data_IF_707315153247
#
_entry.id   IF_707315153247
#
_cell.length_a   1.000
_cell.length_b   1.000
_cell.length_c   1.000
_cell.angle_alpha   90.00
_cell.angle_beta   90.00
_cell.angle_gamma   90.00
#
_symmetry.space_group_name_H-M   'P 1'
#
loop_
_entity.id
_entity.type
_entity.pdbx_description
1 polymer ?
#
# COMPACT_ATOMS: atom_id res chain seq x y z
N UNK A 1 16.32 -12.86 4.72
CA UNK A 1 14.88 -13.02 3.71
C UNK A 1 15.49 -11.92 2.67
N UNK A 2 14.69 -11.78 1.55
CA UNK A 2 15.09 -10.71 0.12
C UNK A 2 15.18 -9.09 0.64
N UNK A 3 14.12 -9.06 1.47
CA UNK A 3 13.63 -7.89 1.66
C UNK A 3 14.39 -7.34 2.64
N UNK A 4 14.95 -8.15 4.04
CA UNK A 4 16.61 -7.67 4.66
C UNK A 4 17.49 -7.36 3.78
N UNK A 5 17.88 -8.22 3.07
CA UNK A 5 18.93 -7.85 1.98
C UNK A 5 19.03 -6.43 1.32
N UNK A 6 17.39 -6.01 0.58
CA UNK A 6 17.06 -4.80 -0.42
C UNK A 6 17.79 -4.01 1.02
N UNK A 7 17.17 -3.87 2.20
CA UNK A 7 17.27 -3.26 3.16
C UNK A 7 19.13 -2.57 3.70
N UNK A 8 19.87 -3.50 3.89
CA UNK A 8 21.26 -3.52 3.95
C UNK A 8 21.68 -2.80 2.81
N UNK A 9 21.18 -3.25 1.44
CA UNK A 9 21.72 -2.92 0.23
C UNK A 9 21.48 -0.71 0.42
N UNK A 10 20.07 -0.51 0.42
CA UNK A 10 19.85 0.64 0.41
C UNK A 10 20.35 1.81 1.66
N UNK A 11 20.35 1.41 2.49
CA UNK A 11 20.98 1.47 3.86
C UNK A 11 22.52 1.82 3.77
N UNK A 12 23.04 0.81 2.72
CA UNK A 12 24.76 1.03 2.53
C UNK A 12 24.95 2.24 1.82
N UNK A 13 23.87 2.15 0.49
CA UNK A 13 23.92 3.86 -0.36
C UNK A 13 23.91 4.65 0.37
N UNK A 14 23.03 4.79 0.97
CA UNK A 14 22.37 6.58 2.15
C UNK A 14 23.53 6.73 2.79
N UNK A 15 23.99 5.50 3.39
CA UNK A 15 25.43 5.99 4.46
C UNK A 15 26.61 6.62 3.54
N UNK A 16 26.86 5.65 2.37
CA UNK A 16 27.84 5.90 1.88
C UNK A 16 28.10 6.85 0.60
N UNK A 17 26.72 7.64 0.07
CA UNK A 17 27.10 8.78 -0.60
C UNK A 17 25.79 9.92 0.13
N UNK A 18 26.33 11.22 0.43
CA UNK A 18 25.98 12.20 0.91
C UNK A 18 24.97 12.91 0.33
N UNK A 19 24.70 12.68 -0.75
CA UNK A 19 23.52 13.02 -2.27
C UNK A 19 22.12 12.15 -1.56
N UNK A 20 22.50 10.78 -1.21
CA UNK A 20 21.32 9.82 -0.61
C UNK A 20 21.22 10.10 0.92
N UNK A 21 21.59 11.01 1.79
CA UNK A 21 21.50 10.86 3.06
C UNK A 21 19.91 10.67 3.28
N UNK A 22 19.54 10.26 4.19
CA UNK A 22 17.78 9.66 4.43
C UNK A 22 17.05 9.03 3.50
N UNK A 23 18.12 8.55 2.14
CA UNK A 23 17.18 8.14 1.25
C UNK A 23 16.60 6.55 1.79
N UNK A 24 15.25 6.23 1.75
CA UNK A 24 14.64 4.79 1.65
C UNK A 24 13.24 4.65 1.26
N UNK A 25 12.97 3.41 1.13
CA UNK A 25 11.29 3.43 0.37
C UNK A 25 10.53 2.97 0.91
N UNK A 26 8.98 2.72 1.17
CA UNK A 26 8.28 1.27 1.03
C UNK A 26 8.06 0.48 0.62
N UNK A 27 7.43 -1.07 0.78
CA UNK A 27 7.37 -2.02 0.07
C UNK A 27 6.07 -2.82 0.44
N UNK A 28 5.58 -3.03 -0.20
CA UNK A 28 4.17 -3.98 -0.26
C UNK A 28 4.68 -5.00 -1.91
N UNK A 29 4.42 -6.26 -1.55
CA UNK A 29 4.59 -7.18 -2.32
C UNK A 29 3.69 -8.70 -1.73
N UNK A 30 3.52 -9.19 -3.28
CA UNK A 30 2.63 -10.16 -2.93
C UNK A 30 3.61 -11.55 -3.56
N UNK A 31 3.27 -12.88 -3.01
CA UNK A 31 3.61 -13.90 -3.52
C UNK A 31 2.42 -14.61 -3.61
N UNK A 32 2.54 -15.22 -4.65
CA UNK A 32 1.21 -16.22 -5.31
C UNK A 32 1.83 -17.30 -5.12
N UNK A 33 0.60 -18.21 -4.53
CA UNK A 33 0.67 -19.60 -3.76
C UNK A 33 -0.47 -20.76 -4.48
N UNK A 34 -0.95 -20.09 -5.66
CA UNK A 34 -2.26 -20.72 -6.48
C UNK A 34 -3.57 -20.33 -5.57
N UNK A 35 -3.68 -20.68 -4.68
CA UNK A 35 -4.70 -20.73 -4.04
C UNK A 35 -4.71 -19.50 -2.74
N UNK A 36 -3.65 -18.93 -2.83
CA UNK A 36 -3.49 -17.80 -1.42
C UNK A 36 -2.44 -16.83 -1.83
N UNK A 37 -2.61 -15.64 -1.18
CA UNK A 37 -1.16 -15.18 -1.36
C UNK A 37 -0.63 -14.70 -0.10
N UNK A 38 1.00 -14.81 0.12
CA UNK A 38 1.55 -14.17 1.25
C UNK A 38 1.78 -12.58 0.68
N UNK A 39 1.48 -11.89 1.90
CA UNK A 39 1.98 -10.68 1.77
C UNK A 39 3.13 -10.29 2.60
N UNK A 40 3.78 -9.31 1.79
CA UNK A 40 5.13 -8.34 2.92
C UNK A 40 4.90 -6.88 2.65
N UNK A 41 5.15 -6.58 3.75
CA UNK A 41 4.55 -5.01 3.70
C UNK A 41 5.79 -4.23 4.48
N UNK A 42 5.95 -3.11 4.54
CA UNK A 42 6.92 -2.23 5.25
C UNK A 42 7.02 -0.74 4.80
N UNK A 43 6.03 -0.13 5.86
CA UNK A 43 5.84 1.22 5.65
C UNK A 43 4.25 1.44 5.54
N UNK A 44 3.85 2.10 4.69
CA UNK A 44 2.72 2.39 4.07
C UNK A 44 1.42 2.22 2.89
N UNK A 45 2.47 1.51 2.01
CA UNK A 45 2.28 1.15 0.90
C UNK A 45 1.10 0.22 1.16
N UNK A 46 -0.11 -0.12 0.49
CA UNK A 46 -1.05 -1.19 1.43
C UNK A 46 -1.20 -2.06 0.05
N UNK A 47 -2.16 -3.30 0.45
CA UNK A 47 -3.00 -4.20 -0.33
C UNK A 47 -4.37 -4.10 0.08
N UNK A 48 -4.86 -4.44 -1.00
CA UNK A 48 -6.38 -4.87 -0.35
C UNK A 48 -7.15 -6.45 -1.45
N UNK A 49 -7.79 -7.01 -0.79
CA UNK A 49 -8.54 -7.93 -1.21
C UNK A 49 -9.85 -7.80 -1.83
N UNK A 50 -10.15 -7.70 -2.63
CA UNK A 50 -11.77 -6.95 -3.27
C UNK A 50 -12.33 -8.58 -3.84
N UNK A 51 -12.84 -9.11 -3.18
CA UNK A 51 -13.58 -10.32 -3.40
C UNK A 51 -15.38 -10.20 -2.62
N UNK A 52 -16.49 -10.85 -3.89
CA UNK A 52 -17.88 -10.81 -3.13
C UNK A 52 -18.48 -9.83 -3.31
N UNK A 53 -17.70 -8.22 -3.85
CA UNK A 53 -18.27 -7.19 -4.02
C UNK A 53 -17.78 -6.56 -2.98
N UNK A 54 -16.84 -7.01 -1.90
CA UNK A 54 -16.49 -5.99 -0.54
C UNK A 54 -14.77 -6.23 -0.85
N UNK A 55 -14.40 -4.44 -0.36
CA UNK A 55 -12.95 -4.20 -0.39
C UNK A 55 -12.34 -4.48 1.12
N UNK A 56 -11.76 -5.16 0.93
CA UNK A 56 -11.13 -5.55 2.64
C UNK A 56 -9.54 -5.05 2.47
N UNK A 57 -8.90 -4.15 3.38
CA UNK A 57 -7.26 -3.37 3.39
C UNK A 57 -7.13 -4.87 4.13
N UNK A 58 -5.91 -5.30 3.61
CA UNK A 58 -4.93 -6.51 4.42
C UNK A 58 -3.88 -5.76 5.25
N UNK A 59 -3.42 -4.93 4.63
CA UNK A 59 -1.73 -4.56 5.63
C UNK A 59 -2.34 -3.31 6.15
N UNK A 60 -1.60 -3.04 7.70
CA UNK A 60 -1.89 -1.97 8.18
C UNK A 60 -0.36 -0.52 8.24
N UNK A 61 -0.78 0.38 8.07
CA UNK A 61 0.45 1.06 7.94
C UNK A 61 1.65 1.49 8.96
N UNK A 62 2.60 1.56 8.74
CA UNK A 62 3.28 1.78 9.48
C UNK A 62 3.95 3.24 9.81
N UNK A 63 2.72 4.15 10.56
CA UNK A 63 2.97 5.36 10.10
C UNK A 63 2.65 5.86 11.75
N UNK A 64 3.08 7.09 11.76
CA UNK A 64 3.06 7.55 13.09
C UNK A 64 1.35 7.82 13.27
N UNK A 65 0.26 8.04 12.52
CA UNK A 65 -1.05 7.76 13.24
C UNK A 65 -1.19 6.46 13.63
N UNK A 66 -1.28 5.32 12.99
CA UNK A 66 -1.41 3.82 13.02
C UNK A 66 -0.76 3.54 14.34
N UNK A 67 0.64 3.81 14.62
CA UNK A 67 1.35 3.59 16.12
C UNK A 67 1.15 4.00 17.06
N UNK A 68 1.31 5.43 17.19
CA UNK A 68 1.20 6.23 17.68
C UNK A 68 -0.09 7.25 18.29
N UNK A 69 -0.37 7.13 17.88
CA UNK A 69 -1.84 8.30 17.76
C UNK A 69 -2.86 7.84 18.07
N UNK A 70 -3.22 6.61 17.19
CA UNK A 70 -4.50 6.06 17.52
C UNK A 70 -4.72 5.31 18.83
N UNK A 71 -3.12 4.50 19.35
CA UNK A 71 -3.18 4.22 20.41
C UNK A 71 -2.92 5.06 22.03
N UNK A 72 -2.59 6.10 21.66
CA UNK A 72 -2.96 7.28 22.86
C UNK A 72 -4.28 7.86 23.04
N UNK A 73 -5.32 7.28 22.26
CA UNK A 73 -6.85 7.57 21.69
C UNK A 73 -7.22 8.79 21.28
N UNK A 74 -6.18 9.16 20.58
CA UNK A 74 -6.21 10.23 19.52
C UNK A 74 -7.85 10.31 18.89
N UNK A 75 -8.49 11.40 18.27
CA UNK A 75 -9.68 11.53 18.19
C UNK A 75 -9.53 11.39 16.19
N UNK A 76 -9.83 11.12 15.25
CA UNK A 76 -9.76 11.13 14.13
C UNK A 76 -9.38 12.76 13.18
N UNK A 77 -10.14 13.82 13.98
CA UNK A 77 -9.93 15.21 13.39
C UNK A 77 -8.84 15.53 14.12
N UNK A 78 -8.10 15.14 15.06
CA UNK A 78 -6.86 15.71 15.46
C UNK A 78 -5.61 14.46 14.78
N UNK A 79 -5.70 13.66 14.52
CA UNK A 79 -4.67 12.81 13.83
C UNK A 79 -4.61 13.36 12.28
N UNK A 80 -6.23 13.75 11.59
CA UNK A 80 -6.04 14.43 10.08
C UNK A 80 -5.23 16.00 10.22
N UNK A 81 -5.15 16.03 11.37
CA UNK A 81 -4.82 17.93 11.63
C UNK A 81 -3.43 17.59 12.26
N UNK A 82 -2.94 16.44 12.39
CA UNK A 82 -1.49 16.56 13.81
C UNK A 82 -0.46 16.51 12.44
N UNK A 83 0.80 17.45 12.46
CA UNK A 83 1.81 17.55 12.07
C UNK A 83 2.71 16.51 11.53
N UNK A 84 2.61 15.48 12.47
CA UNK A 84 3.32 13.98 12.15
C UNK A 84 2.27 12.87 11.26
N UNK A 85 1.21 13.47 11.15
CA UNK A 85 0.29 12.61 10.31
C UNK A 85 0.82 11.73 8.78
N UNK A 86 1.89 11.92 8.20
CA UNK A 86 2.36 11.54 7.45
C UNK A 86 3.89 11.12 7.38
N UNK A 87 4.12 10.58 8.75
CA UNK A 87 5.60 10.04 9.23
C UNK A 87 5.10 9.09 9.37
N UNK A 88 6.16 7.97 8.58
CA UNK A 88 6.60 6.52 8.67
C UNK A 88 7.29 6.31 10.18
N UNK A 89 6.84 5.66 10.34
CA UNK A 89 7.25 4.75 11.83
C UNK A 89 8.71 3.58 10.95
N UNK A 90 8.00 2.91 9.91
CA UNK A 90 9.09 1.95 8.93
C UNK A 90 9.10 2.29 8.31
N UNK A 91 10.67 1.79 6.95
CA UNK A 91 10.62 2.29 5.78
C UNK A 91 11.97 1.02 5.35
N UNK A 92 12.16 0.75 4.09
CA UNK A 92 13.37 0.06 3.94
C UNK A 92 14.45 1.48 3.65
N UNK A 93 15.80 0.88 4.43
CA UNK A 93 16.80 1.95 3.87
C UNK A 93 17.20 2.87 4.98
N UNK A 94 16.52 3.19 6.16
CA UNK A 94 16.03 4.24 7.09
C UNK A 94 16.60 3.56 8.35
N UNK A 95 16.80 2.15 8.25
CA UNK A 95 17.31 1.66 10.08
C UNK A 95 17.42 -0.02 9.74
N UNK A 96 18.74 -0.32 10.64
CA UNK A 96 19.07 -1.80 10.22
C UNK A 96 18.11 -3.08 10.76
N UNK A 97 17.36 -2.13 11.79
CA UNK A 97 16.28 -2.74 12.29
C UNK A 97 14.82 -2.54 11.83
N UNK A 98 14.29 -3.58 11.14
CA UNK A 98 13.11 -3.93 10.02
C UNK A 98 12.27 -4.81 10.73
N UNK A 99 10.93 -4.44 10.63
CA UNK A 99 9.61 -4.99 11.32
C UNK A 99 8.89 -4.97 9.76
N UNK A 100 9.39 -6.37 9.45
CA UNK A 100 8.42 -7.10 7.60
C UNK A 100 7.43 -7.86 8.37
N UNK A 101 6.33 -6.74 8.10
CA UNK A 101 4.63 -7.70 8.37
C UNK A 101 4.49 -8.35 7.53
N UNK A 102 3.89 -10.00 8.01
CA UNK A 102 3.52 -11.16 6.87
C UNK A 102 2.27 -10.82 7.18
N UNK A 103 0.99 -11.31 5.88
CA UNK A 103 -0.19 -11.92 6.17
C UNK A 103 -0.34 -12.82 4.96
N UNK A 104 -1.01 -14.20 5.45
CA UNK A 104 -1.60 -14.23 4.44
C UNK A 104 -3.02 -14.63 4.32
N UNK A 105 -3.39 -14.51 3.24
CA UNK A 105 -4.97 -14.69 2.55
C UNK A 105 -5.05 -15.52 1.87
N UNK A 106 -6.22 -16.48 1.98
CA UNK A 106 -6.78 -17.20 0.77
C UNK A 106 -7.40 -16.50 -0.08
N UNK A 107 -7.41 -16.87 -1.14
CA UNK A 107 -8.34 -16.10 -2.19
C UNK A 107 -9.23 -17.15 -3.06
N UNK A 108 -10.47 -16.58 -3.45
CA UNK A 108 -11.49 -17.64 -4.82
C UNK A 108 -11.21 -17.04 -5.81
N UNK A 109 -11.17 -18.05 -7.07
CA UNK A 109 -11.37 -17.66 -8.29
C UNK A 109 -12.39 -16.25 -8.82
N UNK A 110 -11.87 -15.06 -8.86
CA UNK A 110 -12.60 -13.82 -9.67
C UNK A 110 -12.15 -12.68 -8.17
N UNK A 111 -11.70 -13.38 -7.20
CA UNK A 111 -11.00 -11.90 -6.12
C UNK A 111 -9.95 -11.37 -7.34
N UNK A 112 -9.40 -9.98 -6.53
CA UNK A 112 -9.01 -9.38 -6.91
C UNK A 112 -8.02 -8.98 -5.68
N UNK A 113 -6.58 -8.79 -6.06
CA UNK A 113 -5.40 -8.40 -4.62
C UNK A 113 -4.73 -7.35 -5.73
N UNK A 114 -5.49 -5.70 -4.71
CA UNK A 114 -4.72 -4.30 -5.35
C UNK A 114 -3.62 -4.17 -4.57
N UNK A 115 -2.40 -3.73 -4.92
CA UNK A 115 -1.09 -2.62 -4.65
C UNK A 115 -1.32 -1.66 -4.89
N UNK A 116 -1.54 -1.19 -3.99
CA UNK A 116 -1.52 0.66 -3.76
C UNK A 116 -0.26 1.27 -3.21
N UNK A 117 0.31 2.05 -3.85
CA UNK A 117 1.06 3.71 -2.82
C UNK A 117 -0.02 4.21 -3.02
N UNK A 118 0.48 4.81 -1.58
CA UNK A 118 -0.14 6.41 -0.57
C UNK A 118 -0.68 7.67 -1.55
N UNK A 119 0.15 7.94 -2.96
CA UNK A 119 -0.56 8.80 -4.06
C UNK A 119 -1.33 7.86 -4.85
N UNK A 120 -2.15 6.81 -4.54
CA UNK A 120 -3.34 5.83 -4.68
C UNK A 120 -4.64 5.94 -3.83
N UNK A 121 -4.21 5.26 -3.00
CA UNK A 121 -5.41 5.35 -1.52
C UNK A 121 -5.29 6.79 -0.55
N UNK A 122 -4.63 7.56 -0.61
CA UNK A 122 -4.90 8.86 0.24
C UNK A 122 -5.91 9.38 -1.08
N UNK A 123 -5.82 9.10 -2.12
CA UNK A 123 -7.26 10.45 -2.69
C UNK A 123 -8.20 9.46 -3.18
N UNK A 124 -8.12 8.22 -3.43
CA UNK A 124 -9.12 7.51 -3.88
C UNK A 124 -9.79 6.30 -2.64
N UNK A 125 -10.76 7.00 -2.56
CA UNK A 125 -11.77 6.48 -0.84
C UNK A 125 -11.93 5.16 -1.22
N UNK A 126 -11.59 4.09 -0.50
CA UNK A 126 -12.33 2.64 -0.41
C UNK A 126 -13.43 2.63 -1.15
N UNK A 127 -14.67 3.62 -0.69
CA UNK A 127 -15.99 3.17 -1.75
C UNK A 127 -15.24 3.41 -3.42
N UNK A 128 -14.45 4.15 -3.57
CA UNK A 128 -14.07 4.26 -4.55
C UNK A 128 -13.26 3.56 -5.95
N UNK A 129 -12.59 2.96 -4.80
CA UNK A 129 -11.58 1.84 -5.01
C UNK A 129 -12.63 0.26 -5.22
N UNK A 130 -13.61 0.26 -4.31
CA UNK A 130 -13.99 -0.78 -4.44
C UNK A 130 -15.58 -1.04 -5.86
N UNK A 131 -15.64 0.13 -6.41
CA UNK A 131 -16.47 0.93 -7.37
C UNK A 131 -16.10 0.40 -8.54
N UNK A 132 -14.88 0.51 -8.19
CA UNK A 132 -13.89 0.56 -9.77
C UNK A 132 -13.42 -0.71 -10.12
N UNK A 133 -13.18 -1.93 -9.14
CA UNK A 133 -12.85 -3.26 -8.97
C UNK A 133 -13.80 -4.20 -9.13
N UNK A 134 -15.39 -3.69 -8.85
CA UNK A 134 -16.62 -3.75 -9.01
C UNK A 134 -16.99 -3.97 -10.79
N UNK A 135 -18.31 -4.32 -11.07
CA UNK A 135 -18.50 -4.25 -12.41
C UNK A 135 -19.53 -3.44 -12.10
N UNK A 136 -19.63 -2.43 -11.78
CA UNK A 136 -20.71 -0.68 -11.58
C UNK A 136 -20.10 -0.43 -12.90
N UNK A 137 -19.11 -0.37 -13.81
CA UNK A 137 -18.47 0.72 -14.12
C UNK A 137 -19.16 0.03 -16.03
N UNK A 138 -20.08 1.27 -17.07
CA UNK A 138 -20.17 0.16 -18.21
C UNK A 138 -18.97 0.58 -19.10
N UNK A 139 -18.13 -0.28 -18.76
CA UNK A 139 -16.99 -0.39 -19.30
C UNK A 139 -16.26 -1.33 -19.59
N UNK A 140 -15.48 -2.02 -20.69
CA UNK A 140 -15.03 -2.76 -20.67
C UNK A 140 -13.74 -3.39 -19.22
N UNK A 141 -13.79 -4.67 -18.94
CA UNK A 141 -13.79 -5.23 -17.92
C UNK A 141 -12.22 -5.82 -17.49
N UNK A 142 -11.01 -5.15 -18.30
CA UNK A 142 -9.66 -5.79 -18.07
C UNK A 142 -9.26 -5.30 -16.97
N UNK A 143 -8.01 -6.03 -16.41
CA UNK A 143 -7.29 -5.64 -15.37
C UNK A 143 -6.54 -4.67 -15.54
N UNK A 144 -6.05 -4.00 -17.07
CA UNK A 144 -5.39 -3.04 -17.05
C UNK A 144 -6.30 -1.91 -17.10
N UNK A 145 -7.02 -1.79 -17.54
CA UNK A 145 -8.59 -0.75 -17.60
C UNK A 145 -8.84 -0.11 -16.35
N UNK A 146 -9.38 -1.51 -15.24
CA UNK A 146 -9.36 -0.95 -14.25
C UNK A 146 -8.26 -0.42 -13.19
N UNK A 147 -7.21 -0.87 -13.61
CA UNK A 147 -5.51 -0.38 -13.33
C UNK A 147 -5.70 1.20 -13.20
N UNK A 148 -5.95 1.82 -14.98
CA UNK A 148 -6.59 3.19 -15.58
C UNK A 148 -7.63 3.92 -14.84
N UNK A 149 -8.13 3.46 -14.68
CA UNK A 149 -9.83 4.07 -13.85
C UNK A 149 -9.11 4.21 -12.27
N UNK A 150 -8.36 3.39 -11.87
CA UNK A 150 -7.69 3.84 -10.07
C UNK A 150 -6.95 5.30 -10.65
N UNK A 151 -5.53 4.96 -10.81
CA UNK A 151 -4.92 6.21 -11.42
C UNK A 151 -5.37 7.48 -12.09
N UNK A 152 -6.40 7.48 -12.96
CA UNK A 152 -7.14 8.25 -13.21
C UNK A 152 -8.02 9.34 -12.36
N UNK A 153 -9.00 8.32 -11.29
CA UNK A 153 -9.45 8.58 -9.90
C UNK A 153 -8.79 9.54 -9.00
N UNK A 154 -7.35 8.91 -9.02
CA UNK A 154 -6.33 9.72 -7.82
C UNK A 154 -5.98 11.15 -8.90
N UNK A 155 -5.46 10.98 -10.19
CA UNK A 155 -5.49 11.98 -10.77
C UNK A 155 -6.61 13.44 -10.92
N UNK A 156 -7.46 12.99 -10.90
CA UNK A 156 -8.35 13.91 -10.97
C UNK A 156 -8.97 14.64 -9.82
N UNK A 157 -8.65 13.79 -8.54
CA UNK A 157 -8.59 14.01 -6.78
C UNK A 157 -7.36 15.29 -6.73
N UNK A 158 -6.10 15.23 -7.82
CA UNK A 158 -5.43 16.28 -8.01
C UNK A 158 -3.97 15.96 -8.48
N UNK A 159 -3.25 14.68 -7.63
CA UNK A 159 -2.58 14.14 -8.33
C UNK A 159 -1.19 14.47 -7.64
N UNK A 160 -1.06 14.74 -6.38
CA UNK A 160 0.05 15.15 -5.91
C UNK A 160 1.19 14.59 -6.11
N UNK A 161 1.49 13.51 -5.93
CA UNK A 161 1.97 12.08 -5.34
C UNK A 161 2.27 11.61 -7.20
N UNK A 162 3.51 10.51 -7.18
CA UNK A 162 3.49 9.53 -7.70
C UNK A 162 2.52 8.62 -7.37
N UNK A 163 1.64 7.97 -7.99
CA UNK A 163 0.61 6.95 -8.36
C UNK A 163 0.83 5.74 -8.78
N UNK A 164 1.04 4.57 -8.24
CA UNK A 164 1.41 3.10 -8.54
C UNK A 164 -0.12 2.20 -7.86
N UNK A 165 -0.17 1.39 -9.04
CA UNK A 165 -1.46 0.46 -8.80
C UNK A 165 -0.82 -0.55 -9.33
N UNK A 166 -0.77 -1.66 -8.76
CA UNK A 166 -0.90 -2.96 -9.64
C UNK A 166 -1.79 -4.09 -8.82
N UNK A 167 -2.98 -4.66 -9.58
CA UNK A 167 -4.00 -5.59 -9.77
C UNK A 167 -3.58 -6.80 -10.26
N UNK A 168 -3.88 -7.77 -9.32
CA UNK A 168 -4.00 -9.21 -9.80
C UNK A 168 -5.12 -10.21 -9.27
N UNK A 169 -5.44 -10.67 -10.48
CA UNK A 169 -6.42 -11.69 -10.44
C UNK A 169 -6.15 -12.54 -10.01
N UNK A 170 -6.47 -13.06 -8.70
CA UNK A 170 -7.12 -14.79 -8.21
C UNK A 170 -7.47 -15.74 -9.15
N UNK A 171 -6.97 -16.96 -9.47
CA UNK A 171 -6.84 -18.01 -10.42
C UNK A 171 -7.87 -18.95 -9.86
#
# INVERSE_FOLDING_TARGET
>A
SAIEKANAVILNEARSNPELQGMGTTLVAALDRGDSFTIASVGDSRAYLWAHGELRLITKDQTWVQEVGRPLGLDEETLQKHPLRHVLTMALGVSEALDVRLYDIQTEPGAFLLLSSDGLHGLVTPDQIQRILGDDLEVPNTLQEKCLHLINAARAAGGPDNITAVLIAAS
#
